data_IF_826668027552
#
_entry.id   IF_826668027552
#
_cell.length_a   1.000
_cell.length_b   1.000
_cell.length_c   1.000
_cell.angle_alpha   90.00
_cell.angle_beta   90.00
_cell.angle_gamma   90.00
#
_symmetry.space_group_name_H-M   'P 1'
#
loop_
_entity.id
_entity.type
_entity.pdbx_description
1 polymer ?
#
# COMPACT_ATOMS: atom_id res chain seq x y z
N UNK A 1 15.98 -15.87 -11.90
CA UNK A 1 15.46 -15.28 -10.73
C UNK A 1 14.61 -14.12 -11.61
N UNK A 2 13.61 -14.39 -11.61
CA UNK A 2 11.98 -13.18 -11.71
C UNK A 2 12.61 -11.73 -11.45
N UNK A 3 12.10 -11.19 -12.82
CA UNK A 3 12.84 -9.24 -12.75
C UNK A 3 11.63 -8.09 -11.81
N UNK A 4 11.20 -9.13 -10.39
CA UNK A 4 10.14 -8.55 -10.16
C UNK A 4 10.40 -6.80 -9.78
N UNK A 5 9.45 -5.78 -10.13
CA UNK A 5 9.94 -4.47 -9.84
C UNK A 5 9.32 -4.02 -8.44
N UNK A 6 8.01 -4.54 -8.57
CA UNK A 6 6.78 -3.88 -7.78
C UNK A 6 6.05 -4.92 -7.15
N UNK A 7 5.85 -5.25 -6.16
CA UNK A 7 4.12 -5.75 -5.26
C UNK A 7 3.39 -5.17 -4.75
N UNK A 8 2.06 -5.04 -5.22
CA UNK A 8 0.86 -4.56 -4.74
C UNK A 8 0.15 -5.61 -3.75
N UNK A 9 0.05 -5.10 -2.71
CA UNK A 9 -0.38 -5.75 -1.37
C UNK A 9 -1.68 -5.42 -0.93
N UNK A 10 -2.90 -6.66 -1.24
CA UNK A 10 -4.30 -6.14 -0.51
C UNK A 10 -4.12 -6.48 0.87
N UNK A 11 -4.72 -5.72 1.94
CA UNK A 11 -5.09 -5.17 3.31
C UNK A 11 -5.99 -6.83 3.82
N UNK A 12 -7.26 -6.14 3.80
CA UNK A 12 -8.45 -7.11 4.53
C UNK A 12 -7.98 -8.18 4.11
N UNK A 13 -8.06 -9.45 4.98
CA UNK A 13 -8.44 -10.85 4.76
C UNK A 13 -7.16 -10.86 3.47
N UNK A 14 -5.99 -10.30 3.45
CA UNK A 14 -4.97 -10.66 2.68
C UNK A 14 -3.55 -10.81 3.89
N UNK A 15 -3.36 -9.43 3.99
CA UNK A 15 -2.25 -9.13 4.92
C UNK A 15 -2.22 -8.52 5.94
N UNK A 16 -3.27 -8.57 6.58
CA UNK A 16 -4.12 -8.02 7.79
C UNK A 16 -4.85 -9.18 8.42
N UNK A 17 -5.22 -9.94 9.40
CA UNK A 17 -5.70 -10.84 10.33
C UNK A 17 -7.75 -10.45 10.57
N UNK A 18 -8.15 -10.87 10.99
CA UNK A 18 -9.34 -10.68 11.24
C UNK A 18 -9.82 -9.69 11.99
N UNK A 19 -8.51 -9.18 13.26
CA UNK A 19 -8.76 -8.52 13.63
C UNK A 19 -8.12 -6.56 13.29
N UNK A 20 -7.94 -6.54 11.95
CA UNK A 20 -7.18 -6.00 11.22
C UNK A 20 -5.56 -5.78 11.30
N UNK A 21 -4.85 -6.68 12.28
CA UNK A 21 -4.06 -6.35 12.32
C UNK A 21 -2.76 -7.22 11.32
N UNK A 22 -1.63 -6.62 11.29
CA UNK A 22 0.02 -7.44 10.27
C UNK A 22 0.83 -8.13 11.42
N UNK A 23 0.45 -9.58 11.05
CA UNK A 23 1.38 -10.17 11.88
C UNK A 23 2.87 -9.76 11.76
N UNK A 24 3.74 -10.17 12.67
CA UNK A 24 5.45 -9.36 12.70
C UNK A 24 6.09 -9.91 11.42
N UNK A 25 6.24 -11.54 11.06
CA UNK A 25 6.66 -12.07 9.85
C UNK A 25 6.00 -11.17 8.64
N UNK A 26 4.60 -11.13 8.38
CA UNK A 26 4.80 -10.25 6.88
C UNK A 26 4.94 -8.87 7.38
N UNK A 27 4.90 -8.14 8.21
CA UNK A 27 5.55 -7.03 8.39
C UNK A 27 7.23 -6.98 8.28
N UNK A 28 8.18 -8.10 8.84
CA UNK A 28 9.38 -8.08 8.52
C UNK A 28 9.17 -8.05 7.11
N UNK A 29 8.78 -9.08 6.42
CA UNK A 29 8.57 -9.66 4.81
C UNK A 29 8.45 -8.29 3.71
N UNK A 30 7.52 -7.87 4.26
CA UNK A 30 7.05 -6.78 3.41
C UNK A 30 8.45 -5.47 3.73
N UNK A 31 8.87 -4.98 4.28
CA UNK A 31 9.78 -4.05 5.03
C UNK A 31 11.03 -5.07 3.94
N UNK A 32 10.90 -5.64 4.25
CA UNK A 32 12.39 -6.59 3.34
C UNK A 32 12.65 -6.90 1.67
N UNK A 33 11.40 -5.97 1.19
CA UNK A 33 11.75 -6.02 -0.22
C UNK A 33 12.42 -5.08 -0.60
N UNK A 34 12.25 -3.55 -0.05
CA UNK A 34 13.09 -2.49 -0.47
C UNK A 34 14.80 -2.89 -0.57
N UNK A 35 15.25 -3.68 0.44
CA UNK A 35 16.85 -4.34 0.02
C UNK A 35 16.56 -5.08 -1.52
N UNK A 36 15.57 -5.60 -1.74
CA UNK A 36 15.94 -6.00 -3.13
C UNK A 36 15.42 -5.59 -4.93
N UNK A 37 15.32 -4.31 -3.69
CA UNK A 37 15.14 -3.28 -5.40
C UNK A 37 13.25 -3.13 -5.81
N UNK A 38 12.65 -3.69 -5.03
CA UNK A 38 11.38 -3.95 -4.87
C UNK A 38 10.47 -2.95 -4.98
N UNK A 39 9.40 -2.14 -4.95
CA UNK A 39 8.74 -1.35 -4.18
C UNK A 39 7.43 -1.75 -4.08
N UNK A 40 7.16 -1.62 -2.80
CA UNK A 40 5.90 -2.00 -2.36
C UNK A 40 4.78 -0.94 -2.09
N UNK A 41 3.71 -1.41 -2.81
CA UNK A 41 2.38 -0.67 -2.73
C UNK A 41 1.22 -1.20 -1.83
N UNK A 42 0.71 -0.49 -1.28
CA UNK A 42 -0.82 -1.03 -0.72
C UNK A 42 -1.80 -0.22 -1.89
N UNK A 43 -2.68 -1.65 -1.92
CA UNK A 43 -3.67 -2.04 -2.65
C UNK A 43 -5.23 -2.24 -1.88
N UNK A 44 -6.12 -0.83 -2.19
CA UNK A 44 -7.15 -1.62 -0.81
C UNK A 44 -8.64 -0.43 -1.33
N UNK A 45 -9.31 -1.66 -1.09
CA UNK A 45 -10.78 -0.89 -1.28
C UNK A 45 -11.35 0.28 -0.30
N UNK A 46 -10.89 0.05 0.96
CA UNK A 46 -11.05 1.21 2.18
C UNK A 46 -10.02 2.56 1.63
N UNK A 47 -10.90 3.52 2.16
CA UNK A 47 -10.27 5.24 2.00
C UNK A 47 -8.73 5.19 2.23
N UNK A 48 -7.95 5.83 1.99
CA UNK A 48 -6.55 6.20 2.41
C UNK A 48 -6.36 6.47 3.81
N UNK A 49 -7.47 7.42 5.00
CA UNK A 49 -6.80 7.01 6.15
C UNK A 49 -6.75 6.40 7.07
N UNK A 50 -7.89 5.54 6.84
CA UNK A 50 -7.77 4.31 7.34
C UNK A 50 -6.67 3.63 7.98
N UNK A 51 -6.10 3.62 6.68
CA UNK A 51 -4.56 2.45 6.64
C UNK A 51 -3.14 3.56 6.99
N UNK A 52 -3.02 5.00 6.99
CA UNK A 52 -2.36 5.53 7.36
C UNK A 52 -1.02 5.01 8.48
N UNK A 53 -1.48 4.44 9.55
CA UNK A 53 -0.46 3.66 10.31
C UNK A 53 0.31 2.65 9.93
N UNK A 54 -0.74 1.61 8.68
CA UNK A 54 -0.02 0.17 8.65
C UNK A 54 1.18 1.01 7.29
N UNK A 55 0.69 1.51 6.43
CA UNK A 55 1.51 2.50 5.07
C UNK A 55 2.69 3.09 6.39
N UNK A 56 2.74 3.41 7.49
CA UNK A 56 4.00 4.36 8.10
C UNK A 56 4.40 2.98 8.59
N UNK A 57 4.21 2.11 9.45
CA UNK A 57 4.99 0.71 9.91
C UNK A 57 5.54 -0.04 8.95
N UNK A 58 5.05 0.03 7.68
CA UNK A 58 5.91 -0.56 6.54
C UNK A 58 6.66 0.53 5.80
N UNK A 59 7.12 1.73 6.61
CA UNK A 59 8.27 2.11 5.70
C UNK A 59 7.66 2.88 4.51
N UNK A 60 6.28 3.10 4.01
CA UNK A 60 5.79 3.75 3.07
C UNK A 60 5.65 5.20 3.24
N UNK A 61 6.80 5.67 3.72
CA UNK A 61 6.97 7.30 3.96
C UNK A 61 8.24 7.97 2.91
N UNK A 62 8.97 7.20 1.85
CA UNK A 62 9.18 8.11 0.84
C UNK A 62 8.56 9.23 -0.38
N UNK A 63 9.09 10.00 -1.00
CA UNK A 63 8.46 11.04 -1.32
C UNK A 63 8.07 9.97 -3.36
N UNK A 64 8.24 9.00 -3.45
CA UNK A 64 7.81 8.24 -4.19
C UNK A 64 6.56 7.30 -4.16
N UNK A 65 6.82 6.97 -2.47
CA UNK A 65 5.69 6.14 -2.38
C UNK A 65 4.12 6.15 -2.42
N UNK A 66 3.00 5.82 -3.16
CA UNK A 66 1.78 5.60 -3.19
C UNK A 66 0.88 4.66 -2.74
N UNK A 67 -0.29 5.20 -2.72
CA UNK A 67 -1.16 3.89 -2.47
C UNK A 67 -2.30 4.35 -3.30
N UNK A 68 -2.95 3.01 -3.62
CA UNK A 68 -4.29 2.33 -4.58
C UNK A 68 -5.43 2.41 -3.33
N UNK A 69 -6.62 3.20 -3.51
CA UNK A 69 -7.58 3.31 -2.70
C UNK A 69 -8.67 3.24 -3.44
N UNK A 70 -10.11 3.11 -2.35
CA UNK A 70 -11.29 3.11 -3.38
C UNK A 70 -11.29 2.28 -3.97
N UNK A 71 -11.02 0.42 -4.11
CA UNK A 71 -10.63 0.08 -5.81
C UNK A 71 -9.89 0.40 -6.43
N UNK A 72 -9.12 1.43 -6.74
CA UNK A 72 -8.73 1.75 -7.72
C UNK A 72 -8.91 2.86 -8.23
N UNK A 73 -10.30 3.67 -7.85
CA UNK A 73 -10.95 5.29 -8.08
C UNK A 73 -9.41 6.04 -7.65
N UNK A 74 -9.12 6.08 -6.62
CA UNK A 74 -7.83 6.86 -6.29
C UNK A 74 -6.31 6.37 -6.65
N UNK A 75 -5.62 7.03 -7.07
CA UNK A 75 -4.11 6.93 -6.33
C UNK A 75 -3.59 7.74 -5.99
N UNK A 76 -2.73 7.80 -4.47
CA UNK A 76 -2.71 9.25 -3.61
C UNK A 76 -0.83 8.92 -3.26
N UNK A 77 -0.01 9.90 -3.86
CA UNK A 77 0.98 10.00 -2.74
C UNK A 77 1.12 9.68 -0.85
N UNK A 78 2.13 9.50 -0.88
CA UNK A 78 1.83 9.10 0.47
C UNK A 78 2.01 9.87 1.54
N UNK A 79 3.01 10.62 0.92
CA UNK A 79 4.27 12.16 1.69
C UNK A 79 3.16 13.45 1.09
N UNK A 80 3.29 13.62 -0.01
CA UNK A 80 2.96 14.98 -0.41
C UNK A 80 1.46 15.45 -0.56
N UNK A 81 0.38 13.98 -0.24
CA UNK A 81 -0.42 14.22 -0.64
C UNK A 81 -1.57 14.02 -1.86
N UNK A 82 -0.78 14.03 -3.00
CA UNK A 82 -0.77 14.87 -3.94
C UNK A 82 -1.81 13.38 -4.74
N UNK A 83 -3.33 13.81 -5.67
CA UNK A 83 -3.51 12.65 -6.21
C UNK A 83 -2.89 12.50 -7.54
N UNK A 84 -2.11 11.55 -7.97
CA UNK A 84 -2.20 11.20 -9.07
C UNK A 84 -2.29 10.62 -10.14
N UNK A 85 -3.51 9.81 -9.79
CA UNK A 85 -4.83 9.49 -10.30
C UNK A 85 -5.96 9.36 -9.94
N UNK A 86 -7.53 10.06 -10.26
CA UNK A 86 -8.85 9.74 -10.33
C UNK A 86 -9.55 9.44 -10.67
N UNK A 87 -10.35 8.12 -10.99
CA UNK A 87 -11.57 7.89 -11.99
C UNK A 87 -12.74 7.79 -11.00
N UNK A 88 -13.88 8.32 -10.92
CA UNK A 88 -14.96 8.23 -10.60
C UNK A 88 -16.69 7.74 -11.10
N UNK A 89 -17.25 7.22 -11.08
CA UNK A 89 -18.37 6.96 -11.39
C UNK A 89 -19.17 8.12 -11.83
N UNK A 90 -19.65 8.59 -13.37
CA UNK A 90 -19.90 9.31 -13.74
C UNK A 90 -21.83 8.89 -13.63
N UNK A 91 -22.45 9.58 -12.80
CA UNK A 91 -23.87 9.41 -12.90
C UNK A 91 -24.71 9.76 -14.61
#
# INVERSE_FOLDING_TARGET
MSDIKLIAVDLDGTALNSNGEMSPRTLQVLKGLASKDIKLVIATGGPLYQFKDIAAKLGLTDSNDFIVSLNGSVVTNNVTKEILFCDFLNH
#
